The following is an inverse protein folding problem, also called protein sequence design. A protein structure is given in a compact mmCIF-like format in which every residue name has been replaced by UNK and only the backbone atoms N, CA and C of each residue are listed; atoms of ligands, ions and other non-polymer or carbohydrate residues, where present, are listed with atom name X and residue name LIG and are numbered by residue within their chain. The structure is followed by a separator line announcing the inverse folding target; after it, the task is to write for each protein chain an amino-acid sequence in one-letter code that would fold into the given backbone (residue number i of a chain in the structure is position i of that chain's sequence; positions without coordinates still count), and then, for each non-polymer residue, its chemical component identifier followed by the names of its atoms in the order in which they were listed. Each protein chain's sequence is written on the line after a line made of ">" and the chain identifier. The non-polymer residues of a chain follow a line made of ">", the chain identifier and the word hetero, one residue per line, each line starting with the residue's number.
data_IF_880701022077
#
_entry.id   IF_880701022077
#
_cell.length_a   1.000
_cell.length_b   1.000
_cell.length_c   1.000
_cell.angle_alpha   90.00
_cell.angle_beta   90.00
_cell.angle_gamma   90.00
#
_symmetry.space_group_name_H-M   'P 1'
#
loop_
_entity.id
_entity.type
_entity.pdbx_description
1 polymer ?
#
# COMPACT_ATOMS: atom_id res chain seq x y z
N UNK A 1 -34.63 -17.63 -15.84
CA UNK A 1 -34.99 -16.71 -15.07
C UNK A 1 -34.74 -14.94 -15.53
N UNK A 2 -34.44 -15.01 -17.10
CA UNK A 2 -34.46 -13.30 -17.46
C UNK A 2 -34.93 -13.55 -18.61
N UNK A 3 -36.12 -13.92 -18.53
CA UNK A 3 -37.39 -13.72 -19.44
C UNK A 3 -37.94 -12.36 -19.03
N UNK A 4 -37.28 -11.05 -20.24
CA UNK A 4 -37.87 -10.21 -21.31
C UNK A 4 -38.32 -9.18 -19.66
N UNK A 5 -38.94 -9.45 -18.74
CA UNK A 5 -39.63 -8.13 -18.38
C UNK A 5 -39.37 -7.60 -17.16
N UNK A 6 -37.84 -7.51 -16.62
CA UNK A 6 -37.53 -6.39 -16.03
C UNK A 6 -36.64 -5.69 -16.85
N UNK A 7 -36.17 -6.00 -18.05
CA UNK A 7 -35.32 -5.10 -18.70
C UNK A 7 -36.38 -4.14 -20.30
N UNK A 8 -37.88 -4.53 -20.42
CA UNK A 8 -38.61 -3.72 -21.39
C UNK A 8 -39.18 -2.58 -20.64
N UNK A 9 -39.27 -2.63 -19.00
CA UNK A 9 -40.23 -1.83 -18.63
C UNK A 9 -39.11 -0.46 -18.44
N UNK A 10 -38.38 -0.80 -17.20
CA UNK A 10 -37.68 0.12 -17.04
C UNK A 10 -36.12 0.79 -18.06
N UNK A 11 -35.36 -0.15 -18.86
CA UNK A 11 -35.06 0.31 -20.63
C UNK A 11 -35.50 0.79 -21.52
N UNK A 12 -36.78 0.69 -21.65
CA UNK A 12 -37.53 0.91 -22.62
C UNK A 12 -37.08 0.48 -24.01
N UNK A 13 -35.92 -0.47 -23.94
CA UNK A 13 -35.41 -1.76 -25.14
C UNK A 13 -36.76 -2.40 -25.74
N UNK A 14 -36.88 -2.88 -26.64
CA UNK A 14 -37.21 -3.57 -27.81
C UNK A 14 -37.42 -4.92 -27.35
N UNK A 15 -38.14 -5.79 -27.49
CA UNK A 15 -38.09 -7.42 -26.64
C UNK A 15 -37.17 -8.47 -27.23
N UNK A 16 -36.98 -7.81 -28.77
CA UNK A 16 -35.75 -8.58 -29.10
C UNK A 16 -34.56 -8.52 -28.95
N UNK A 17 -34.28 -7.21 -28.60
CA UNK A 17 -33.07 -6.55 -28.32
C UNK A 17 -32.56 -7.21 -26.80
N UNK A 18 -33.80 -7.21 -25.99
CA UNK A 18 -33.54 -7.25 -24.68
C UNK A 18 -33.41 -9.01 -24.60
N UNK A 19 -34.11 -9.33 -25.56
CA UNK A 19 -33.77 -10.83 -25.88
C UNK A 19 -32.24 -11.90 -25.94
N UNK A 20 -32.16 -10.66 -27.19
CA UNK A 20 -30.50 -11.21 -27.32
C UNK A 20 -29.49 -10.55 -26.64
N UNK A 21 -29.70 -9.79 -25.88
CA UNK A 21 -28.68 -8.69 -25.35
C UNK A 21 -28.59 -10.33 -23.62
N UNK A 22 -29.96 -10.76 -23.14
CA UNK A 22 -29.93 -12.17 -22.37
C UNK A 22 -29.51 -12.98 -22.56
N UNK A 23 -29.84 -13.09 -23.73
CA UNK A 23 -28.86 -14.56 -24.70
C UNK A 23 -27.29 -14.71 -24.43
N UNK A 24 -27.08 -13.57 -25.11
CA UNK A 24 -25.66 -13.25 -24.95
C UNK A 24 -24.83 -13.19 -23.15
N UNK A 25 -25.29 -12.66 -22.23
CA UNK A 25 -24.94 -12.22 -21.10
C UNK A 25 -25.20 -13.61 -20.25
N UNK A 26 -26.09 -14.41 -20.70
CA UNK A 26 -25.88 -15.72 -19.83
C UNK A 26 -25.65 -17.24 -20.80
N UNK A 27 -25.00 -17.67 -19.77
CA UNK A 27 -24.70 -19.18 -19.92
C UNK A 27 -25.68 -20.58 -19.25
N UNK A 28 -26.50 -20.92 -20.16
CA UNK A 28 -27.48 -21.80 -19.52
C UNK A 28 -28.68 -21.62 -18.32
N UNK A 29 -28.94 -20.19 -19.08
CA UNK A 29 -30.06 -19.34 -18.36
C UNK A 29 -29.38 -18.38 -16.99
N UNK A 30 -28.26 -18.51 -17.16
CA UNK A 30 -27.18 -18.34 -15.55
C UNK A 30 -26.18 -17.01 -15.84
N UNK A 31 -26.07 -16.14 -14.84
CA UNK A 31 -24.85 -15.22 -15.38
C UNK A 31 -24.01 -15.55 -15.16
N UNK A 32 -22.90 -16.01 -15.84
CA UNK A 32 -21.96 -16.68 -15.62
C UNK A 32 -20.90 -15.77 -14.76
N UNK A 33 -20.73 -16.51 -13.60
CA UNK A 33 -19.45 -16.20 -12.89
C UNK A 33 -18.03 -16.04 -13.46
N UNK A 34 -17.69 -14.60 -13.11
CA UNK A 34 -16.47 -14.30 -13.96
C UNK A 34 -16.96 -13.38 -14.92
N UNK A 35 -17.03 -13.40 -15.29
CA UNK A 35 -17.76 -12.29 -16.60
C UNK A 35 -18.51 -11.04 -16.24
N UNK A 36 -17.74 -10.13 -17.11
CA UNK A 36 -17.58 -8.63 -16.36
C UNK A 36 -18.67 -7.95 -16.15
N UNK A 37 -19.63 -8.19 -17.47
CA UNK A 37 -21.18 -7.83 -17.68
C UNK A 37 -21.98 -8.10 -16.42
N UNK A 38 -21.78 -9.60 -15.86
CA UNK A 38 -22.65 -10.48 -14.88
C UNK A 38 -22.95 -9.19 -13.54
N UNK A 39 -22.14 -8.96 -12.88
CA UNK A 39 -22.46 -8.38 -11.84
C UNK A 39 -23.58 -6.72 -12.05
N UNK A 40 -23.11 -6.01 -13.33
CA UNK A 40 -23.61 -4.79 -13.93
C UNK A 40 -25.00 -5.41 -13.55
N UNK A 41 -25.18 -6.69 -14.76
CA UNK A 41 -26.39 -6.91 -14.85
C UNK A 41 -27.24 -7.77 -13.67
N UNK A 42 -26.77 -8.17 -12.78
CA UNK A 42 -27.26 -8.64 -11.68
C UNK A 42 -27.56 -7.28 -10.38
N UNK A 43 -26.37 -6.44 -10.32
CA UNK A 43 -27.42 -5.02 -10.15
C UNK A 43 -28.52 -4.25 -10.62
N UNK A 44 -28.34 -4.71 -12.06
CA UNK A 44 -29.86 -4.07 -13.09
C UNK A 44 -31.21 -4.62 -12.14
N UNK A 45 -30.89 -6.12 -12.11
CA UNK A 45 -32.21 -7.32 -12.25
C UNK A 45 -32.64 -6.41 -10.41
N UNK A 46 -31.37 -6.56 -9.35
CA UNK A 46 -31.92 -5.82 -8.28
C UNK A 46 -32.12 -5.08 -7.65
N UNK A 47 -32.29 -3.88 -8.81
CA UNK A 47 -32.72 -2.52 -8.64
C UNK A 47 -34.85 -2.43 -8.02
N UNK A 48 -35.11 -2.96 -9.05
CA UNK A 48 -36.55 -2.97 -8.72
C UNK A 48 -37.12 -3.87 -6.85
N UNK A 49 -36.10 -4.77 -6.93
CA UNK A 49 -36.12 -5.64 -5.55
C UNK A 49 -35.64 -4.56 -4.36
N UNK A 50 -34.80 -4.01 -4.96
CA UNK A 50 -34.44 -3.08 -3.99
C UNK A 50 -35.16 -1.69 -3.50
N UNK A 51 -35.70 -0.73 -4.40
CA UNK A 51 -36.84 -0.53 -4.00
C UNK A 51 -37.89 -0.09 -3.38
N UNK A 52 -38.61 -1.98 -3.41
CA UNK A 52 -39.55 -2.46 -2.75
C UNK A 52 -38.52 -2.75 -0.94
N UNK A 53 -38.07 -3.30 -1.03
CA UNK A 53 -37.17 -3.78 0.43
C UNK A 53 -37.08 -2.78 0.53
N UNK A 54 -36.33 -1.49 0.46
CA UNK A 54 -36.13 -0.13 0.92
C UNK A 54 -37.58 1.04 1.57
N UNK A 55 -38.92 0.52 0.89
CA UNK A 55 -39.99 0.83 1.04
C UNK A 55 -40.36 0.06 2.20
N UNK A 56 -40.38 -1.18 2.19
CA UNK A 56 -40.68 -2.16 3.51
C UNK A 56 -40.30 -1.85 4.69
N UNK A 57 -38.42 -1.60 4.48
CA UNK A 57 -38.18 -1.24 5.51
C UNK A 57 -38.44 -0.20 6.27
N UNK A 58 -38.35 0.92 5.29
CA UNK A 58 -38.82 2.61 5.67
C UNK A 58 -40.27 2.29 6.27
N UNK A 59 -41.42 1.89 5.68
CA UNK A 59 -42.40 1.32 6.49
C UNK A 59 -42.41 0.69 8.35
N UNK A 60 -41.61 -0.15 8.46
CA UNK A 60 -41.57 -0.90 9.30
C UNK A 60 -40.45 -0.31 10.49
N UNK A 61 -40.02 1.03 10.33
CA UNK A 61 -38.94 1.37 10.94
C UNK A 61 -37.28 0.75 11.51
N UNK A 62 -37.24 0.25 9.83
CA UNK A 62 -36.05 -0.42 9.57
C UNK A 62 -35.32 0.37 8.81
N UNK A 63 -33.83 0.07 8.64
CA UNK A 63 -32.91 0.31 7.56
C UNK A 63 -32.95 -0.89 6.85
N UNK A 64 -32.44 -0.87 5.52
CA UNK A 64 -32.02 -1.39 4.57
C UNK A 64 -30.73 -1.53 3.97
N UNK A 65 -30.11 -2.35 3.90
CA UNK A 65 -28.86 -2.14 2.72
C UNK A 65 -28.50 -3.37 1.75
N UNK A 66 -28.05 -3.63 0.81
CA UNK A 66 -27.59 -4.41 0.12
C UNK A 66 -26.14 -4.62 -0.19
N UNK A 67 -25.23 -5.36 -0.24
CA UNK A 67 -24.16 -5.59 -1.10
C UNK A 67 -23.67 -7.26 -1.68
N UNK A 68 -24.25 -7.35 -2.96
CA UNK A 68 -24.20 -8.16 -4.34
C UNK A 68 -25.46 -8.97 -3.86
N UNK A 69 -25.60 -10.24 -3.51
CA UNK A 69 -26.34 -11.26 -2.78
C UNK A 69 -26.45 -11.27 -0.76
N UNK A 70 -25.58 -10.48 -0.31
CA UNK A 70 -25.83 -9.96 1.09
C UNK A 70 -27.00 -8.63 1.54
N UNK A 71 -27.84 -8.99 1.82
CA UNK A 71 -29.39 -8.17 2.54
C UNK A 71 -29.07 -8.35 3.74
N UNK A 72 -29.23 -7.21 4.45
CA UNK A 72 -28.93 -6.89 5.40
C UNK A 72 -30.36 -5.65 5.97
N UNK A 73 -30.87 -5.96 6.97
CA UNK A 73 -32.01 -4.90 7.39
C UNK A 73 -31.39 -4.90 8.87
N UNK A 74 -31.37 -3.91 9.24
CA UNK A 74 -31.71 -3.23 10.68
C UNK A 74 -32.56 -2.23 11.90
N UNK A 75 -32.83 -2.26 12.79
CA UNK A 75 -33.54 -1.40 13.31
C UNK A 75 -33.39 -0.84 14.66
N UNK A 76 -33.38 -0.18 15.71
CA UNK A 76 -33.26 0.29 16.62
C UNK A 76 -34.66 0.24 17.63
N UNK A 77 -35.24 -0.61 16.96
CA UNK A 77 -36.52 -1.06 17.93
C UNK A 77 -36.14 -2.29 19.14
N UNK A 78 -36.72 -2.33 19.83
CA UNK A 78 -36.21 -3.75 20.73
C UNK A 78 -36.27 -5.27 20.25
N UNK A 79 -37.68 -5.20 19.39
CA UNK A 79 -37.89 -6.71 18.61
C UNK A 79 -38.12 -6.02 17.21
N UNK A 80 -37.91 -7.17 16.36
CA UNK A 80 -38.10 -6.64 14.30
C UNK A 80 -39.04 -6.71 14.45
N UNK A 81 -40.07 -5.81 13.68
CA UNK A 81 -40.73 -5.54 13.32
C UNK A 81 -41.82 -7.19 12.55
N UNK A 82 -42.86 -7.78 12.89
CA UNK A 82 -43.50 -9.00 12.29
C UNK A 82 -43.29 -9.25 10.60
N UNK A 83 -43.24 -8.05 10.21
CA UNK A 83 -43.02 -8.06 8.41
C UNK A 83 -41.67 -8.80 8.12
N UNK A 84 -41.08 -7.99 8.45
CA UNK A 84 -39.11 -8.52 8.37
C UNK A 84 -38.91 -10.11 9.10
N UNK A 85 -39.24 -10.19 10.26
CA UNK A 85 -38.88 -11.32 11.34
C UNK A 85 -40.29 -11.88 11.80
N UNK A 86 -41.14 -12.61 11.27
CA UNK A 86 -42.05 -13.37 11.99
C UNK A 86 -42.10 -13.78 13.50
N UNK A 87 -40.88 -15.17 13.81
CA UNK A 87 -40.67 -15.43 14.79
C UNK A 87 -39.24 -15.33 15.00
N UNK A 88 -38.66 -15.13 16.44
CA UNK A 88 -37.28 -14.99 16.81
C UNK A 88 -36.83 -16.15 16.87
N UNK A 89 -37.21 -16.59 17.90
CA UNK A 89 -36.87 -17.97 18.20
C UNK A 89 -36.38 -19.33 17.31
N UNK A 90 -37.40 -19.50 16.19
CA UNK A 90 -37.22 -20.08 14.88
C UNK A 90 -36.39 -19.64 13.51
N UNK A 91 -35.90 -18.68 14.22
CA UNK A 91 -35.55 -17.27 12.94
C UNK A 91 -36.10 -17.58 11.40
N UNK A 92 -37.42 -17.34 11.58
CA UNK A 92 -38.70 -17.66 10.73
C UNK A 92 -38.82 -16.20 10.12
N UNK A 93 -38.64 -15.34 8.49
CA UNK A 93 -38.72 -14.32 8.53
C UNK A 93 -39.76 -14.28 8.23
N UNK A 94 -40.29 -12.78 7.56
CA UNK A 94 -42.08 -12.08 7.43
C UNK A 94 -42.30 -12.50 6.01
N UNK A 95 -43.77 -12.59 5.86
CA UNK A 95 -44.05 -13.32 4.42
C UNK A 95 -44.39 -11.82 3.63
N UNK A 96 -44.14 -10.90 3.85
CA UNK A 96 -43.77 -9.80 3.57
C UNK A 96 -42.73 -9.75 2.76
N UNK A 97 -41.27 -9.86 3.44
CA UNK A 97 -40.26 -10.13 3.21
C UNK A 97 -39.89 -11.02 1.94
N UNK A 98 -40.14 -12.27 2.60
CA UNK A 98 -40.20 -13.51 1.42
C UNK A 98 -40.58 -13.05 0.70
N UNK A 99 -42.14 -12.21 -0.02
CA UNK A 99 -43.08 -12.28 -0.84
C UNK A 99 -42.39 -11.58 -1.87
N UNK A 100 -41.66 -10.31 -1.20
CA UNK A 100 -41.16 -9.17 -1.83
C UNK A 100 -39.70 -9.88 -2.60
N UNK A 101 -38.83 -10.98 -2.02
CA UNK A 101 -37.90 -11.32 -2.71
C UNK A 101 -37.86 -12.88 -3.79
N UNK A 102 -39.17 -13.33 -3.58
CA UNK A 102 -39.82 -14.41 -4.64
C UNK A 102 -40.50 -13.86 -5.68
N UNK A 103 -40.96 -12.29 -5.94
CA UNK A 103 -41.44 -11.35 -6.57
C UNK A 103 -40.65 -11.19 -7.45
N UNK A 104 -39.55 -10.83 -7.31
CA UNK A 104 -38.64 -10.57 -8.08
C UNK A 104 -37.59 -11.63 -8.48
N UNK A 105 -38.16 -13.19 -8.26
CA UNK A 105 -37.91 -14.24 -8.72
C UNK A 105 -36.34 -14.52 -7.78
N UNK A 106 -36.14 -14.39 -6.83
CA UNK A 106 -34.69 -15.34 -5.82
C UNK A 106 -35.44 -15.80 -4.54
N UNK A 107 -34.47 -16.60 -4.19
CA UNK A 107 -34.89 -17.51 -2.82
C UNK A 107 -33.79 -16.92 -1.95
N UNK A 108 -33.99 -17.17 -0.46
CA UNK A 108 -33.42 -16.37 0.82
C UNK A 108 -32.65 -18.58 0.69
N UNK A 109 -31.33 -18.38 1.03
CA UNK A 109 -30.95 -19.62 2.06
C UNK A 109 -30.65 -18.84 2.95
N UNK A 110 -31.61 -20.69 3.76
CA UNK A 110 -31.90 -20.47 5.43
C UNK A 110 -30.70 -20.82 6.05
N UNK A 111 -29.62 -21.32 5.85
CA UNK A 111 -28.22 -21.94 6.27
C UNK A 111 -27.85 -20.47 6.43
N UNK A 112 -27.43 -19.49 5.60
CA UNK A 112 -26.66 -18.39 6.08
C UNK A 112 -27.82 -17.28 6.21
N UNK A 113 -29.28 -17.35 6.66
CA UNK A 113 -29.95 -15.94 7.46
C UNK A 113 -29.32 -16.00 8.92
N UNK A 114 -29.23 -15.19 9.39
CA UNK A 114 -29.16 -14.48 10.83
C UNK A 114 -29.79 -13.25 11.33
N UNK A 115 -29.94 -13.64 12.71
CA UNK A 115 -30.31 -12.85 13.38
C UNK A 115 -29.43 -12.50 14.87
N UNK A 116 -29.29 -10.84 14.75
CA UNK A 116 -28.37 -10.86 15.80
C UNK A 116 -28.52 -9.49 16.25
N UNK A 117 -28.50 -9.53 17.69
CA UNK A 117 -28.73 -8.81 19.02
C UNK A 117 -27.63 -7.43 19.02
N UNK A 118 -28.50 -6.81 19.86
CA UNK A 118 -27.22 -5.88 20.49
C UNK A 118 -26.41 -5.99 21.34
N UNK A 119 -26.81 -7.21 22.36
CA UNK A 119 -25.92 -7.64 23.02
C UNK A 119 -25.17 -8.77 22.27
N UNK A 120 -25.26 -9.65 21.85
CA UNK A 120 -24.22 -10.06 20.85
C UNK A 120 -23.48 -9.57 19.68
N UNK A 121 -22.45 -10.03 18.81
CA UNK A 121 -21.72 -9.73 17.86
C UNK A 121 -22.88 -9.42 16.40
N UNK A 122 -22.18 -8.48 16.02
CA UNK A 122 -23.39 -8.34 14.97
C UNK A 122 -22.58 -8.16 13.77
N UNK A 123 -22.89 -8.47 13.03
CA UNK A 123 -22.01 -8.98 11.51
C UNK A 123 -22.60 -8.45 10.37
N UNK A 124 -21.81 -7.79 9.55
CA UNK A 124 -22.58 -7.51 8.26
C UNK A 124 -21.64 -7.41 6.76
N UNK A 125 -21.47 -8.06 5.98
CA UNK A 125 -20.56 -8.53 5.18
C UNK A 125 -18.99 -9.10 5.88
N UNK A 126 -19.45 -9.54 6.13
CA UNK A 126 -17.35 -9.80 7.08
C UNK A 126 -17.22 -8.81 8.15
N UNK A 127 -17.77 -7.57 8.58
CA UNK A 127 -17.17 -6.74 9.57
C UNK A 127 -18.23 -6.78 10.74
N UNK A 128 -17.61 -6.39 11.55
CA UNK A 128 -17.97 -6.09 13.44
C UNK A 128 -18.87 -5.28 13.13
N UNK A 129 -19.96 -4.86 13.73
CA UNK A 129 -20.48 -3.03 13.48
C UNK A 129 -21.17 -2.81 14.68
N UNK A 130 -21.09 -3.43 15.76
CA UNK A 130 -21.53 -2.95 17.51
C UNK A 130 -21.53 -2.05 17.70
N UNK A 131 -20.70 -1.10 17.41
CA UNK A 131 -19.99 0.20 18.04
C UNK A 131 -19.83 1.47 16.70
N UNK A 132 -18.84 0.77 16.61
CA UNK A 132 -17.96 0.95 14.95
C UNK A 132 -17.60 -0.01 14.43
N UNK A 133 -17.28 0.03 13.05
CA UNK A 133 -16.63 -0.58 12.31
C UNK A 133 -15.57 -1.47 12.79
N UNK A 134 -15.49 -2.88 12.84
CA UNK A 134 -13.74 -3.69 13.06
C UNK A 134 -13.99 -4.81 12.19
N UNK A 135 -12.56 -5.67 12.09
CA UNK A 135 -12.40 -6.81 11.61
C UNK A 135 -12.76 -7.94 13.15
N UNK A 136 -13.22 -9.02 12.63
CA UNK A 136 -13.13 -10.08 13.57
C UNK A 136 -12.56 -10.18 14.50
N UNK A 137 -12.20 -10.42 16.09
CA UNK A 137 -11.00 -11.02 16.56
C UNK A 137 -10.33 -11.50 16.81
N UNK A 138 -10.93 -12.73 15.85
CA UNK A 138 -10.41 -13.87 15.37
C UNK A 138 -9.43 -13.69 14.48
N UNK A 139 -9.70 -13.08 13.28
CA UNK A 139 -8.96 -12.78 12.35
C UNK A 139 -8.18 -11.65 12.36
N UNK A 140 -8.32 -10.14 13.72
CA UNK A 140 -7.05 -9.84 14.28
C UNK A 140 -5.83 -10.72 15.04
N UNK A 141 -6.24 -11.68 15.91
CA UNK A 141 -5.26 -12.41 16.65
C UNK A 141 -4.56 -13.33 16.26
N UNK A 142 -5.18 -13.88 14.97
CA UNK A 142 -4.61 -15.18 13.87
C UNK A 142 -3.77 -14.14 12.94
N UNK A 143 -3.95 -13.29 13.00
CA UNK A 143 -2.95 -12.13 11.63
C UNK A 143 -1.82 -11.75 12.33
N UNK A 144 -2.23 -11.46 14.18
CA UNK A 144 -0.97 -11.14 14.70
C UNK A 144 0.11 -12.21 14.98
N UNK A 145 -0.58 -13.27 15.08
CA UNK A 145 0.16 -14.99 15.33
C UNK A 145 1.37 -15.09 13.95
N UNK A 146 0.46 -14.99 12.66
CA UNK A 146 1.18 -14.93 11.92
C UNK A 146 2.47 -14.04 11.84
N UNK A 147 2.12 -12.73 11.80
CA UNK A 147 3.28 -11.73 12.38
C UNK A 147 4.24 -11.81 13.07
N UNK A 148 3.72 -12.71 14.27
CA UNK A 148 4.98 -12.66 15.07
C UNK A 148 6.07 -13.93 14.70
N UNK A 149 5.25 -15.04 14.13
CA UNK A 149 6.13 -16.22 14.20
C UNK A 149 6.49 -15.96 12.95
N UNK A 150 6.60 -14.74 11.71
CA UNK A 150 7.56 -14.80 10.70
C UNK A 150 8.48 -13.77 11.09
N UNK A 151 8.25 -12.95 12.38
CA UNK A 151 9.42 -11.99 12.79
C UNK A 151 10.54 -13.27 14.21
N UNK A 152 9.92 -13.99 14.08
CA UNK A 152 10.66 -14.74 15.27
C UNK A 152 11.44 -16.20 14.19
N UNK A 153 10.26 -16.85 13.52
CA UNK A 153 11.27 -18.29 12.66
C UNK A 153 11.45 -17.69 11.28
N UNK A 154 11.17 -16.61 10.70
CA UNK A 154 11.26 -16.45 9.32
C UNK A 154 9.92 -16.88 8.31
N UNK A 155 9.52 -17.76 8.81
CA UNK A 155 7.85 -18.38 8.47
C UNK A 155 6.98 -18.11 9.51
N UNK A 156 5.76 -18.56 8.41
CA UNK A 156 4.05 -18.40 9.48
C UNK A 156 3.30 -19.47 8.30
N UNK A 157 2.34 -20.01 8.99
CA UNK A 157 1.70 -20.76 8.08
C UNK A 157 0.10 -20.10 7.90
N UNK A 158 -0.81 -20.24 7.26
CA UNK A 158 -1.81 -20.24 6.52
C UNK A 158 -3.02 -21.39 6.53
N UNK A 159 -4.16 -21.33 6.84
CA UNK A 159 -5.56 -22.29 7.04
C UNK A 159 -5.52 -22.16 5.45
N UNK A 160 -5.98 -23.34 4.62
CA UNK A 160 -6.31 -23.30 3.43
C UNK A 160 -7.71 -23.55 3.30
N UNK A 161 -8.86 -23.31 2.70
CA UNK A 161 -10.02 -23.27 2.43
C UNK A 161 -11.05 -24.99 3.04
N UNK A 162 -10.00 -25.64 2.46
CA UNK A 162 -10.50 -27.15 3.04
C UNK A 162 -9.99 -27.36 4.49
N UNK A 163 -9.63 -26.58 5.38
CA UNK A 163 -8.49 -26.61 6.37
C UNK A 163 -7.55 -27.34 6.91
N UNK A 164 -6.73 -27.48 5.66
CA UNK A 164 -5.07 -28.11 5.70
C UNK A 164 -4.35 -26.38 6.00
N UNK A 165 -3.05 -27.21 6.63
CA UNK A 165 -2.09 -25.97 7.08
C UNK A 165 -0.97 -25.43 5.84
N UNK A 166 -0.45 -24.68 5.77
CA UNK A 166 0.89 -24.78 5.22
C UNK A 166 1.26 -23.33 5.09
N UNK A 167 2.69 -23.18 4.22
CA UNK A 167 3.46 -22.21 4.33
C UNK A 167 2.97 -20.89 3.38
N UNK A 168 3.03 -19.57 4.47
CA UNK A 168 2.12 -18.06 4.44
C UNK A 168 3.41 -17.26 3.54
N UNK A 169 2.96 -17.18 2.03
CA UNK A 169 3.64 -15.93 1.69
C UNK A 169 3.63 -14.40 2.42
N UNK A 170 4.37 -13.89 1.94
CA UNK A 170 4.53 -12.33 2.79
C UNK A 170 2.91 -11.61 1.79
N UNK A 171 2.95 -11.65 0.84
CA UNK A 171 2.02 -10.96 0.16
C UNK A 171 0.42 -11.12 0.83
N UNK A 172 0.54 -12.30 1.20
CA UNK A 172 -0.68 -13.03 2.01
C UNK A 172 -1.03 -12.08 2.86
N UNK A 173 0.45 -11.98 3.96
CA UNK A 173 0.02 -12.07 5.71
C UNK A 173 0.33 -10.06 5.07
N UNK A 174 0.61 -9.34 4.26
CA UNK A 174 0.11 -7.74 4.13
C UNK A 174 -1.14 -7.61 3.34
N UNK A 175 -1.38 -8.42 2.62
CA UNK A 175 -2.87 -8.22 2.65
C UNK A 175 -3.99 -8.26 3.78
N UNK A 176 -3.65 -9.04 4.69
CA UNK A 176 -4.36 -9.44 5.90
C UNK A 176 -4.19 -7.87 6.75
N UNK A 177 -2.79 -7.21 6.88
CA UNK A 177 -2.41 -6.37 7.52
C UNK A 177 -3.00 -5.00 7.11
N UNK A 178 -2.96 -5.16 5.43
CA UNK A 178 -3.31 -4.13 4.78
C UNK A 178 -5.37 -3.41 4.75
N UNK A 179 -5.81 -4.69 4.83
CA UNK A 179 -7.60 -4.86 5.05
C UNK A 179 -7.87 -4.59 6.63
N UNK A 180 -6.96 -4.82 7.44
CA UNK A 180 -7.46 -4.18 8.52
C UNK A 180 -6.92 -2.78 8.88
N UNK A 181 -5.93 -1.96 8.05
CA UNK A 181 -5.74 -0.82 8.77
C UNK A 181 -6.63 -0.14 7.64
N UNK A 182 -7.24 -0.74 6.31
CA UNK A 182 -8.34 0.00 5.88
C UNK A 182 -9.88 0.19 6.67
N UNK A 183 -9.72 -0.44 7.60
CA UNK A 183 -11.16 -0.48 8.42
C UNK A 183 -10.74 0.60 9.74
N UNK A 184 -9.22 0.38 10.20
CA UNK A 184 -8.69 1.28 11.08
C UNK A 184 -8.49 2.60 10.71
N UNK A 185 -8.24 3.59 9.41
CA UNK A 185 -8.20 4.10 8.92
C UNK A 185 -9.42 4.37 8.73
N UNK A 186 -10.84 3.81 8.05
CA UNK A 186 -12.19 4.33 7.53
C UNK A 186 -12.31 5.17 9.05
N UNK A 187 -12.38 4.46 10.75
CA UNK A 187 -12.91 4.83 11.61
C UNK A 187 -12.10 5.96 12.50
N UNK A 188 -10.28 6.34 12.20
CA UNK A 188 -9.87 7.42 12.18
C UNK A 188 -10.33 8.44 11.57
N UNK A 189 -10.60 8.26 10.07
CA UNK A 189 -11.85 9.13 9.22
C UNK A 189 -13.00 9.65 9.83
N UNK A 190 -13.77 8.50 10.12
CA UNK A 190 -15.37 8.85 10.77
C UNK A 190 -14.56 9.91 12.19
N UNK A 191 -13.73 9.83 12.92
CA UNK A 191 -13.50 10.38 13.67
C UNK A 191 -13.25 11.37 13.56
N UNK A 192 -12.75 12.01 12.62
CA UNK A 192 -12.25 13.28 12.55
C UNK A 192 -13.37 13.94 12.14
N UNK A 193 -14.16 13.64 11.40
CA UNK A 193 -15.78 13.85 11.26
C UNK A 193 -16.33 14.64 12.36
N UNK A 194 -16.06 14.05 13.40
CA UNK A 194 -16.94 14.47 14.61
C UNK A 194 -15.38 14.72 15.53
N UNK A 195 -15.48 16.17 15.62
CA UNK A 195 -14.07 16.85 16.21
C UNK A 195 -14.33 16.57 17.52
N UNK A 196 -13.57 16.26 18.54
CA UNK A 196 -13.43 16.26 19.85
C UNK A 196 -11.78 16.20 20.06
N UNK A 197 -11.10 17.14 21.13
CA UNK A 197 -9.84 17.46 20.98
C UNK A 197 -8.60 17.25 20.51
N UNK A 198 -8.01 18.05 19.98
CA UNK A 198 -6.34 17.57 19.01
C UNK A 198 -5.48 17.02 19.60
N UNK A 199 -5.45 15.72 19.20
CA UNK A 199 -4.33 14.92 19.42
C UNK A 199 -2.73 15.03 18.82
N UNK A 200 -2.89 16.45 19.00
CA UNK A 200 -1.41 16.93 17.70
C UNK A 200 -0.65 17.52 19.21
N UNK A 201 0.25 17.14 19.59
CA UNK A 201 1.03 18.13 20.34
C UNK A 201 2.26 18.90 19.19
N UNK A 202 1.77 20.65 19.24
CA UNK A 202 2.26 21.41 18.58
C UNK A 202 3.94 21.00 18.59
N UNK A 203 4.21 20.50 19.28
CA UNK A 203 6.28 20.37 18.96
C UNK A 203 6.29 18.57 19.50
N UNK A 204 7.01 18.87 18.69
CA UNK A 204 7.59 16.83 18.45
C UNK A 204 8.41 16.85 19.28
N UNK A 205 8.67 16.00 20.59
CA UNK A 205 9.18 15.36 21.89
C UNK A 205 9.80 13.92 21.62
N UNK A 206 11.03 14.04 20.60
CA UNK A 206 12.23 13.26 20.81
C UNK A 206 11.93 11.69 19.67
N UNK A 207 13.07 10.76 19.51
CA UNK A 207 13.17 9.80 18.71
C UNK A 207 12.32 8.75 18.45
N UNK A 208 12.06 8.37 19.85
CA UNK A 208 11.43 7.06 20.20
C UNK A 208 9.85 7.28 20.37
N UNK A 209 9.42 8.58 20.21
CA UNK A 209 7.76 8.93 20.70
C UNK A 209 7.17 8.52 19.57
N UNK A 210 7.50 8.53 18.26
CA UNK A 210 7.06 8.06 16.69
C UNK A 210 5.94 7.12 17.33
N UNK A 211 6.62 5.74 17.72
CA UNK A 211 5.23 4.50 18.00
C UNK A 211 4.43 4.39 18.81
N UNK A 212 4.86 5.50 19.77
CA UNK A 212 3.14 5.74 20.88
C UNK A 212 2.13 6.49 19.63
N UNK A 213 2.69 7.58 18.58
CA UNK A 213 1.68 7.75 17.93
C UNK A 213 0.44 6.86 16.95
N UNK A 214 1.67 5.57 16.94
CA UNK A 214 1.12 4.52 16.51
C UNK A 214 0.12 3.43 17.37
N UNK A 215 -1.58 2.88 17.26
CA UNK A 215 -2.41 2.12 17.95
C UNK A 215 -1.41 0.74 17.35
N UNK A 216 -2.07 -0.60 18.48
CA UNK A 216 -1.29 -1.78 18.64
C UNK A 216 -1.40 -2.47 17.05
N UNK A 217 -2.18 -2.30 16.86
CA UNK A 217 -2.40 -2.67 15.16
C UNK A 217 -1.31 -2.17 13.95
N UNK A 218 -1.24 -0.46 13.70
CA UNK A 218 -0.42 -0.14 13.27
C UNK A 218 0.86 -0.14 13.41
N UNK A 219 1.61 -0.59 14.83
CA UNK A 219 2.31 -0.98 15.38
C UNK A 219 3.30 -2.58 14.91
N UNK A 220 1.72 -3.62 14.49
CA UNK A 220 2.49 -4.42 14.03
C UNK A 220 2.86 -4.40 12.64
N UNK A 221 2.00 -3.40 11.79
CA UNK A 221 2.02 -3.39 10.50
C UNK A 221 3.25 -2.93 10.33
N UNK A 222 3.80 -1.81 10.96
CA UNK A 222 5.27 -0.96 10.53
C UNK A 222 6.11 -2.33 10.92
N UNK A 223 6.03 -2.83 11.71
CA UNK A 223 7.20 -3.97 12.28
C UNK A 223 7.11 -4.62 10.86
N UNK A 224 5.78 -5.27 10.59
CA UNK A 224 5.75 -6.19 8.98
C UNK A 224 6.68 -5.02 8.16
N UNK A 225 6.10 -4.21 7.64
CA UNK A 225 7.08 -3.21 6.69
C UNK A 225 8.93 -3.09 6.93
N UNK A 226 8.78 -2.83 7.81
CA UNK A 226 10.17 -2.62 8.51
C UNK A 226 10.67 -4.61 8.04
N UNK A 227 10.14 -5.35 8.60
CA UNK A 227 10.72 -6.99 7.88
C UNK A 227 10.96 -7.14 6.97
N UNK A 228 9.84 -6.97 6.04
CA UNK A 228 9.74 -7.03 4.61
C UNK A 228 10.78 -6.07 3.95
N UNK A 229 11.10 -4.54 4.47
CA UNK A 229 11.61 -4.14 3.48
C UNK A 229 13.25 -3.80 3.75
N UNK A 230 13.54 -3.94 4.99
CA UNK A 230 14.90 -3.72 5.65
C UNK A 230 15.23 -5.43 6.33
N UNK A 231 14.56 -5.97 6.17
CA UNK A 231 15.10 -6.97 6.87
C UNK A 231 15.47 -8.32 6.04
N UNK A 232 14.11 -8.71 5.27
CA UNK A 232 14.28 -9.95 4.93
C UNK A 232 14.17 -9.82 3.45
N UNK A 233 14.55 -8.30 3.12
CA UNK A 233 14.76 -8.10 1.43
C UNK A 233 15.38 -8.88 0.70
N UNK A 234 14.50 -9.28 -0.83
CA UNK A 234 15.13 -10.21 -1.51
C UNK A 234 16.09 -9.63 -2.15
N UNK A 235 16.39 -7.87 -2.53
CA UNK A 235 17.34 -7.31 -3.43
C UNK A 235 17.56 -6.13 -1.98
N UNK A 236 18.94 -5.99 -2.11
CA UNK A 236 19.25 -4.35 -1.93
C UNK A 236 18.04 -3.25 -1.93
N UNK A 237 17.64 -2.77 -0.51
CA UNK A 237 16.99 -2.05 -0.74
C UNK A 237 17.73 -0.54 -0.91
N UNK A 238 17.42 0.34 -1.71
CA UNK A 238 17.38 1.77 -2.09
C UNK A 238 16.83 2.75 -1.66
N UNK A 239 16.84 3.74 -0.80
CA UNK A 239 16.52 4.84 -0.36
C UNK A 239 16.70 6.11 -0.53
N UNK A 240 15.93 7.26 -1.29
CA UNK A 240 16.23 8.15 -1.48
C UNK A 240 15.75 9.66 -1.23
N UNK A 241 16.36 10.75 -1.07
CA UNK A 241 15.43 11.90 -0.51
C UNK A 241 14.17 12.09 -1.09
N UNK A 242 14.56 11.85 -2.65
CA UNK A 242 12.76 12.37 -3.16
C UNK A 242 12.67 10.96 -4.43
N UNK A 243 11.53 10.60 -4.81
CA UNK A 243 11.09 9.99 -5.93
C UNK A 243 11.36 10.26 -7.37
N UNK A 244 11.63 11.11 -7.12
CA UNK A 244 12.35 11.52 -8.65
C UNK A 244 13.76 10.58 -8.76
N UNK A 245 15.02 10.25 -7.87
CA UNK A 245 15.91 10.11 -7.88
C UNK A 245 15.87 8.23 -8.45
N UNK A 246 14.90 8.17 -7.52
CA UNK A 246 14.32 6.38 -7.90
C UNK A 246 13.93 6.25 -9.67
N UNK A 247 13.73 7.29 -9.82
CA UNK A 247 13.15 7.16 -11.54
C UNK A 247 14.79 7.54 -12.19
N UNK A 248 15.25 8.61 -11.95
CA UNK A 248 16.77 8.40 -12.43
C UNK A 248 17.56 7.10 -12.35
N UNK A 249 17.72 6.52 -10.94
CA UNK A 249 18.16 5.49 -10.90
C UNK A 249 17.70 4.39 -12.00
N UNK A 250 16.64 4.50 -11.87
CA UNK A 250 16.16 3.00 -12.46
C UNK A 250 16.14 3.51 -13.92
N UNK A 251 16.43 4.88 -14.34
CA UNK A 251 16.53 4.62 -15.68
C UNK A 251 17.84 4.35 -16.44
N UNK A 252 19.03 4.87 -15.60
CA UNK A 252 20.63 4.54 -15.43
C UNK A 252 20.29 3.32 -15.47
N UNK A 253 20.36 2.45 -15.00
CA UNK A 253 20.53 0.68 -14.53
C UNK A 253 19.98 0.28 -15.88
N UNK A 254 19.13 0.52 -16.11
CA UNK A 254 18.51 0.17 -17.43
C UNK A 254 19.56 0.47 -18.32
N UNK A 255 19.57 1.81 -18.48
CA UNK A 255 20.68 1.76 -19.79
C UNK A 255 22.05 1.11 -19.64
N UNK A 256 22.79 1.50 -18.47
CA UNK A 256 24.21 0.83 -17.84
C UNK A 256 23.97 -0.94 -17.98
N UNK A 257 22.39 -1.08 -17.76
CA UNK A 257 22.42 -2.81 -17.89
C UNK A 257 23.79 -3.49 -18.06
N UNK A 258 24.69 -3.44 -18.98
CA UNK A 258 25.36 -4.23 -19.66
C UNK A 258 26.81 -4.12 -18.95
N UNK A 259 26.77 -3.53 -17.93
CA UNK A 259 27.82 -3.10 -17.46
C UNK A 259 27.93 -3.31 -16.19
N UNK A 260 26.16 -3.56 -15.29
CA UNK A 260 26.03 -3.86 -14.23
C UNK A 260 25.24 -4.92 -14.05
N UNK A 261 25.23 -6.12 -14.91
CA UNK A 261 24.99 -7.74 -14.97
C UNK A 261 24.59 -8.15 -13.35
N UNK A 262 25.25 -7.77 -12.35
CA UNK A 262 25.19 -8.28 -10.95
C UNK A 262 23.46 -7.51 -10.43
N UNK A 263 23.10 -6.42 -11.04
CA UNK A 263 22.36 -5.34 -10.56
C UNK A 263 20.89 -5.55 -11.11
N UNK A 264 21.12 -6.17 -12.32
CA UNK A 264 19.55 -6.58 -12.97
C UNK A 264 19.43 -8.02 -13.61
N UNK A 265 18.00 -8.15 -13.77
CA UNK A 265 17.76 -9.63 -14.57
C UNK A 265 17.44 -8.87 -16.12
N UNK A 266 18.22 -9.43 -16.82
CA UNK A 266 18.58 -8.89 -18.69
C UNK A 266 16.96 -8.97 -18.90
N UNK A 267 17.12 -8.51 -20.03
CA UNK A 267 15.71 -9.09 -20.73
C UNK A 267 15.93 -9.84 -21.58
N UNK A 268 15.03 -11.13 -21.67
CA UNK A 268 14.98 -12.01 -22.57
C UNK A 268 14.34 -11.70 -23.77
N UNK A 269 13.27 -13.09 -24.45
CA UNK A 269 12.07 -13.21 -25.11
C UNK A 269 10.78 -13.25 -24.34
N UNK A 270 11.06 -13.75 -23.05
CA UNK A 270 10.41 -14.78 -22.29
C UNK A 270 10.00 -13.09 -21.14
N UNK A 271 11.13 -12.85 -20.57
CA UNK A 271 11.10 -11.80 -19.42
C UNK A 271 11.42 -10.52 -19.26
N UNK A 272 10.77 -9.32 -19.38
CA UNK A 272 10.56 -7.62 -18.96
C UNK A 272 12.25 -7.82 -18.21
N UNK A 273 13.18 -7.12 -18.11
CA UNK A 273 13.83 -6.74 -17.40
C UNK A 273 13.28 -5.65 -16.25
N UNK A 274 14.17 -6.22 -15.37
CA UNK A 274 13.87 -6.11 -13.92
C UNK A 274 15.28 -6.13 -13.31
N UNK A 275 15.13 -4.93 -12.07
CA UNK A 275 16.59 -4.29 -11.20
C UNK A 275 16.46 -5.34 -10.74
N UNK A 276 17.64 -5.71 -9.98
CA UNK A 276 17.90 -6.30 -8.40
C UNK A 276 18.26 -5.58 -7.38
N UNK A 277 17.40 -4.48 -7.47
CA UNK A 277 17.15 -3.71 -6.29
C UNK A 277 16.00 -3.10 -5.95
N UNK A 278 16.04 -2.75 -4.85
CA UNK A 278 14.28 -2.44 -4.54
C UNK A 278 14.20 -1.30 -4.09
N UNK A 279 13.54 -0.51 -4.68
CA UNK A 279 13.11 0.85 -4.24
C UNK A 279 11.70 0.67 -3.75
N UNK A 280 11.78 0.78 -2.34
CA UNK A 280 10.01 0.64 -1.68
C UNK A 280 9.03 2.20 -2.08
N UNK A 281 7.98 1.93 -2.65
CA UNK A 281 6.79 2.65 -2.38
C UNK A 281 6.56 3.48 -1.31
N UNK A 282 7.51 4.45 -0.74
CA UNK A 282 7.49 5.33 0.10
C UNK A 282 5.45 6.34 -0.02
N UNK A 283 5.05 6.07 0.01
CA UNK A 283 3.03 6.19 -0.59
C UNK A 283 2.84 7.24 1.47
N UNK A 284 2.01 8.00 1.39
CA UNK A 284 1.24 8.55 2.68
C UNK A 284 1.46 7.30 4.16
N UNK A 285 0.88 6.27 2.99
CA UNK A 285 0.95 5.09 4.16
C UNK A 285 2.07 4.46 4.73
N UNK A 286 3.09 4.08 3.91
CA UNK A 286 4.06 3.51 3.91
C UNK A 286 5.05 4.72 4.84
N UNK A 287 5.11 5.47 4.36
CA UNK A 287 5.66 7.05 5.17
C UNK A 287 4.81 6.96 6.66
N UNK A 288 3.91 7.00 6.73
CA UNK A 288 3.16 7.12 8.13
C UNK A 288 3.54 6.01 8.89
N UNK A 289 3.90 4.71 8.50
CA UNK A 289 4.16 3.49 9.30
C UNK A 289 5.69 3.12 9.32
N UNK A 290 6.62 4.10 9.29
CA UNK A 290 7.76 4.15 8.68
C UNK A 290 8.30 5.26 9.37
N UNK A 291 7.93 6.13 9.93
CA UNK A 291 8.15 7.50 10.03
C UNK A 291 9.68 7.95 9.18
N UNK A 292 9.34 7.58 7.87
CA UNK A 292 10.65 7.89 6.38
C UNK A 292 9.47 8.62 5.58
N UNK A 293 10.00 10.20 5.45
CA UNK A 293 9.50 11.09 4.46
C UNK A 293 10.09 11.87 3.64
N UNK A 294 9.56 12.68 2.80
CA UNK A 294 10.41 13.35 1.96
C UNK A 294 11.60 14.27 2.55
N UNK A 295 12.37 14.32 1.86
CA UNK A 295 13.80 15.07 2.23
C UNK A 295 14.49 14.25 3.27
N UNK A 296 15.93 15.31 4.00
CA UNK A 296 16.79 14.33 4.44
C UNK A 296 16.70 13.92 6.25
N UNK A 297 15.26 14.96 6.59
CA UNK A 297 15.66 14.96 7.99
C UNK A 297 14.81 14.19 8.49
N UNK A 298 13.97 13.02 7.65
CA UNK A 298 13.43 11.54 8.27
C UNK A 298 14.30 10.92 8.46
N UNK A 299 15.78 10.86 7.32
CA UNK A 299 16.89 9.55 7.77
C UNK A 299 17.47 9.59 8.82
N UNK A 300 17.54 10.72 9.25
CA UNK A 300 17.89 10.75 10.79
C UNK A 300 17.73 9.84 11.77
N UNK A 301 16.00 10.28 11.79
CA UNK A 301 15.32 9.40 12.85
C UNK A 301 15.35 8.23 12.13
N UNK A 302 15.22 7.77 11.21
CA UNK A 302 15.81 6.54 10.22
C UNK A 302 16.67 5.79 10.98
N UNK A 303 17.73 6.26 10.84
CA UNK A 303 19.17 5.89 11.40
C UNK A 303 19.21 5.51 12.74
N UNK A 304 18.75 6.54 13.80
CA UNK A 304 18.50 6.61 14.77
C UNK A 304 17.67 4.83 15.46
N UNK A 305 16.61 4.81 15.12
CA UNK A 305 16.13 3.74 15.06
C UNK A 305 16.14 2.55 14.08
N UNK A 306 17.08 2.51 13.59
CA UNK A 306 17.07 1.15 12.91
C UNK A 306 17.82 -0.24 13.63
N UNK A 307 18.62 0.01 14.43
CA UNK A 307 19.64 -0.64 15.15
C UNK A 307 18.05 -1.29 15.95
N UNK A 308 17.43 -0.56 16.45
CA UNK A 308 16.16 -0.59 17.52
C UNK A 308 15.03 -1.60 17.08
N UNK A 309 15.11 -1.09 16.03
CA UNK A 309 13.85 -2.00 14.97
C UNK A 309 14.38 -3.18 14.07
N UNK A 310 15.97 -3.35 14.54
CA UNK A 310 16.56 -5.05 13.72
C UNK A 310 16.39 -5.86 14.74
N UNK A 311 16.70 -5.36 16.26
CA UNK A 311 16.28 -6.29 17.26
C UNK A 311 15.25 -6.73 17.67
N UNK A 312 14.42 -6.59 17.17
CA UNK A 312 12.97 -7.55 17.23
C UNK A 312 12.68 -8.53 15.95
N UNK A 313 14.11 -8.84 15.47
CA UNK A 313 14.11 -9.73 14.60
C UNK A 313 15.34 -11.04 15.09
N UNK A 314 15.59 -10.83 16.24
CA UNK A 314 16.85 -11.66 17.27
C UNK A 314 17.23 -12.94 16.47
N UNK A 315 18.26 -13.15 16.39
CA UNK A 315 18.86 -14.52 15.89
C UNK A 315 19.76 -14.47 14.59
N UNK A 316 18.86 -13.62 13.68
CA UNK A 316 19.22 -14.03 12.15
C UNK A 316 20.07 -12.29 11.87
N UNK A 317 20.71 -13.15 10.55
CA UNK A 317 21.76 -11.40 9.41
C UNK A 317 20.62 -11.24 8.61
N UNK A 318 19.93 -9.90 8.23
CA UNK A 318 19.19 -9.22 7.31
C UNK A 318 19.90 -10.38 5.99
N UNK A 319 18.58 -10.35 5.23
CA UNK A 319 19.02 -10.92 3.70
C UNK A 319 20.11 -10.09 2.97
N UNK A 320 19.60 -8.74 3.00
CA UNK A 320 20.54 -7.99 2.08
C UNK A 320 20.75 -6.25 2.76
N UNK A 321 21.55 -5.49 2.03
CA UNK A 321 21.96 -4.77 2.22
C UNK A 321 20.77 -3.32 2.53
N UNK A 322 20.68 -2.24 3.28
CA UNK A 322 19.86 -1.10 2.71
C UNK A 322 20.64 -0.16 3.09
N UNK A 323 20.47 0.66 1.77
CA UNK A 323 21.42 1.98 1.14
C UNK A 323 20.99 2.80 1.26
N UNK A 324 21.28 4.13 1.90
CA UNK A 324 20.60 5.40 2.20
C UNK A 324 21.60 6.00 0.70
N UNK A 325 21.15 6.68 -0.48
CA UNK A 325 21.88 7.48 -1.52
C UNK A 325 21.25 8.93 -1.33
N UNK A 326 21.92 9.76 -0.52
CA UNK A 326 21.20 11.06 -0.59
C UNK A 326 22.54 12.05 -1.34
N UNK A 327 22.20 13.26 -1.22
CA UNK A 327 22.42 14.43 -1.77
C UNK A 327 24.11 14.58 -1.06
N UNK A 328 24.47 14.87 -1.94
CA UNK A 328 26.05 15.61 -1.12
C UNK A 328 26.20 16.76 -1.04
N UNK A 329 24.91 17.82 -0.31
CA UNK A 329 25.02 18.90 -0.03
C UNK A 329 24.39 19.39 1.24
N UNK A 330 23.51 20.17 1.67
CA UNK A 330 23.08 20.95 2.71
C UNK A 330 21.86 20.25 3.28
N UNK A 331 21.35 19.29 2.54
CA UNK A 331 20.02 18.65 2.33
C UNK A 331 20.22 17.76 4.29
N UNK A 332 21.14 16.59 3.76
CA UNK A 332 21.32 16.11 4.86
C UNK A 332 22.27 16.27 6.19
N UNK A 333 22.63 17.27 6.44
CA UNK A 333 23.37 17.64 6.78
C UNK A 333 23.45 17.65 8.55
N UNK A 334 22.21 17.46 8.67
CA UNK A 334 21.59 16.82 10.53
C UNK A 334 22.44 15.67 10.48
N UNK A 335 21.38 14.62 9.31
CA UNK A 335 22.37 13.24 9.82
C UNK A 335 23.97 13.06 9.41
N UNK A 336 24.39 14.01 8.56
CA UNK A 336 26.00 13.64 8.49
C UNK A 336 26.58 13.96 9.92
N UNK A 337 26.29 15.01 10.70
CA UNK A 337 26.83 15.40 11.70
C UNK A 337 26.68 14.78 12.89
N UNK A 338 25.30 14.35 12.69
CA UNK A 338 25.05 12.87 14.01
C UNK A 338 26.19 11.58 13.31
N UNK A 339 26.46 11.24 12.23
CA UNK A 339 27.12 10.04 11.87
C UNK A 339 28.67 10.14 12.21
N UNK A 340 28.91 11.48 11.55
CA UNK A 340 30.28 11.72 12.53
C UNK A 340 30.65 11.89 13.89
N UNK A 341 29.69 12.35 14.98
CA UNK A 341 29.66 12.48 15.94
C UNK A 341 29.25 11.44 16.93
N UNK A 342 28.25 10.43 16.50
CA UNK A 342 27.68 9.28 17.02
C UNK A 342 28.11 7.87 16.20
N UNK A 343 28.13 7.80 15.09
CA UNK A 343 28.62 6.36 14.40
C UNK A 343 30.14 6.15 14.55
N UNK A 344 30.83 4.82 15.56
CA UNK A 344 31.99 4.61 15.37
C UNK A 344 32.82 4.04 14.29
N UNK A 345 31.77 3.54 13.07
CA UNK A 345 32.14 3.31 12.07
C UNK A 345 32.59 4.19 11.08
N UNK A 346 31.83 5.69 11.22
CA UNK A 346 32.12 6.59 10.14
C UNK A 346 33.30 7.33 10.46
N UNK A 347 33.83 7.82 9.50
CA UNK A 347 34.84 9.16 9.60
C UNK A 347 34.64 10.08 10.42
N UNK A 348 35.17 11.03 11.38
CA UNK A 348 34.97 11.40 12.30
C UNK A 348 35.66 13.25 12.18
N UNK A 349 35.21 12.98 10.59
CA UNK A 349 35.85 14.29 9.86
C UNK A 349 34.71 14.89 8.74
N UNK A 350 33.65 15.62 8.26
CA UNK A 350 32.85 15.76 7.37
C UNK A 350 33.35 15.78 6.12
N UNK A 351 34.97 16.66 5.76
CA UNK A 351 35.49 16.58 4.60
C UNK A 351 36.01 14.65 3.94
N UNK A 352 36.34 14.28 4.65
CA UNK A 352 36.78 12.54 4.53
C UNK A 352 35.53 11.90 4.59
N UNK A 353 34.37 12.00 5.07
CA UNK A 353 32.84 11.47 4.73
C UNK A 353 32.18 12.15 3.80
N UNK A 354 32.27 12.93 3.41
CA UNK A 354 31.77 13.99 2.38
C UNK A 354 32.48 13.01 0.97
N UNK A 355 33.82 12.85 0.73
CA UNK A 355 34.68 12.41 0.09
C UNK A 355 34.62 10.82 -0.01
N UNK A 356 34.08 10.22 0.87
CA UNK A 356 34.25 8.80 0.92
C UNK A 356 33.43 7.80 0.26
N UNK A 357 33.76 6.80 -0.68
CA UNK A 357 32.66 5.65 -0.94
C UNK A 357 31.18 5.60 -0.14
N UNK A 358 31.12 4.21 -0.11
CA UNK A 358 30.36 3.92 0.58
C UNK A 358 30.76 3.78 2.03
N UNK A 359 30.20 4.00 2.75
CA UNK A 359 30.33 3.94 4.23
C UNK A 359 29.62 2.64 4.87
N UNK A 360 29.68 2.14 5.76
CA UNK A 360 28.99 1.04 6.53
C UNK A 360 29.07 1.79 7.97
N UNK A 361 27.53 1.64 8.20
CA UNK A 361 27.29 2.37 9.43
C UNK A 361 26.75 1.32 10.27
N UNK A 362 25.76 0.67 10.00
CA UNK A 362 25.63 -0.76 11.28
C UNK A 362 25.38 -1.38 10.73
N UNK A 363 24.99 -3.06 11.52
CA UNK A 363 23.99 -4.06 10.61
C UNK A 363 24.05 -4.38 8.85
N UNK A 364 22.70 -4.34 8.58
CA UNK A 364 23.09 -3.99 6.86
C UNK A 364 22.95 -2.45 6.12
N UNK A 365 23.32 -1.39 7.37
CA UNK A 365 22.83 -0.67 6.55
C UNK A 365 24.14 0.18 5.96
N UNK A 366 23.57 0.93 5.34
CA UNK A 366 25.00 2.17 4.34
C UNK A 366 24.67 3.34 3.68
N UNK A 367 25.40 4.29 3.69
CA UNK A 367 25.36 5.44 3.05
C UNK A 367 25.97 5.38 1.86
N UNK A 368 25.54 5.82 0.50
CA UNK A 368 26.33 6.70 -0.04
C UNK A 368 25.79 7.93 -0.79
N UNK A 369 26.79 8.70 -0.89
CA UNK A 369 26.76 10.25 -1.20
C UNK A 369 26.76 10.48 -2.66
N UNK A 370 25.96 11.19 -3.50
CA UNK A 370 26.59 11.45 -4.58
C UNK A 370 28.05 12.43 -4.61
N UNK A 371 28.51 12.35 -6.18
CA UNK A 371 30.28 12.28 -5.85
C UNK A 371 30.03 13.99 -5.81
N UNK A 372 31.46 14.23 -4.78
CA UNK A 372 31.88 15.97 -5.09
C UNK A 372 32.13 16.46 -6.33
N UNK A 373 31.43 17.77 -6.85
CA UNK A 373 31.56 18.15 -8.06
C UNK A 373 32.81 19.25 -7.98
N UNK A 374 33.48 18.97 -9.15
CA UNK A 374 34.91 19.81 -9.37
C UNK A 374 35.33 21.48 -7.69
N UNK A 375 36.53 20.92 -7.47
CA UNK A 375 36.92 21.81 -6.73
C UNK A 375 36.17 21.26 -5.26
N UNK A 376 36.02 20.16 -4.93
CA UNK A 376 35.23 19.34 -3.98
C UNK A 376 33.57 20.04 -3.10
N UNK A 377 33.31 20.72 -4.20
CA UNK A 377 31.73 21.31 -4.27
C UNK A 377 30.75 20.44 -3.55
N UNK A 378 30.02 20.66 -3.16
CA UNK A 378 28.48 20.18 -2.82
C UNK A 378 27.80 19.55 -4.14
N UNK A 379 26.96 18.50 -4.19
CA UNK A 379 26.42 18.09 -5.28
C UNK A 379 25.12 17.78 -4.76
N UNK A 380 24.43 17.54 -6.10
CA UNK A 380 22.78 16.71 -5.95
C UNK A 380 23.21 15.53 -6.99
N UNK A 381 21.53 15.00 -6.87
CA UNK A 381 21.25 13.69 -7.93
C UNK A 381 21.54 14.48 -9.50
N UNK A 382 20.98 15.49 -9.75
CA UNK A 382 21.00 16.21 -10.68
C UNK A 382 21.69 16.93 -11.33
N UNK A 383 22.96 17.28 -10.61
CA UNK A 383 24.28 16.80 -10.58
C UNK A 383 25.05 16.15 -11.70
N UNK A 384 24.53 14.34 -12.10
CA UNK A 384 24.88 13.85 -13.02
C UNK A 384 24.38 13.99 -13.70
N UNK A 385 23.89 14.97 -14.44
CA UNK A 385 23.19 14.96 -15.94
C UNK A 385 24.57 16.19 -16.62
N UNK A 386 24.16 15.66 -17.75
CA UNK A 386 25.13 16.68 -18.44
C UNK A 386 24.53 17.90 -18.94
N UNK A 387 25.35 19.01 -19.19
CA UNK A 387 24.56 20.65 -19.19
C UNK A 387 23.28 20.54 -20.56
N UNK A 388 23.30 19.67 -21.41
CA UNK A 388 22.68 19.35 -22.55
C UNK A 388 21.43 18.93 -21.97
N UNK A 389 21.18 17.93 -21.19
CA UNK A 389 20.23 17.15 -20.87
C UNK A 389 19.40 18.41 -19.84
N UNK A 390 20.22 19.04 -19.13
CA UNK A 390 20.01 19.71 -18.08
C UNK A 390 19.39 21.18 -18.71
N UNK A 391 19.45 21.30 -19.88
CA UNK A 391 19.04 22.36 -20.78
C UNK A 391 17.79 22.21 -21.44
N UNK A 392 17.33 20.68 -21.55
CA UNK A 392 15.86 20.40 -22.25
C UNK A 392 14.66 21.45 -22.30
N UNK A 393 13.76 22.02 -23.21
CA UNK A 393 12.80 22.61 -22.95
C UNK A 393 11.91 21.88 -23.45
N UNK A 394 10.41 21.57 -22.58
CA UNK A 394 9.65 21.47 -22.56
C UNK A 394 8.17 22.39 -22.32
N UNK A 395 7.71 22.18 -23.62
CA UNK A 395 6.47 23.24 -23.42
C UNK A 395 6.68 24.89 -23.16
N UNK A 396 7.73 25.16 -23.72
CA UNK A 396 8.29 26.65 -23.47
C UNK A 396 9.16 26.87 -22.09
N UNK A 397 9.15 25.42 -21.28
CA UNK A 397 9.91 25.96 -20.01
C UNK A 397 11.09 25.24 -20.18
N UNK A 398 12.06 26.13 -19.07
CA UNK A 398 13.47 24.87 -18.96
C UNK A 398 13.50 24.72 -17.41
N UNK A 399 14.26 23.35 -17.25
CA UNK A 399 14.38 22.74 -16.10
C UNK A 399 14.67 23.78 -14.92
N UNK A 400 14.28 23.98 -13.63
CA UNK A 400 14.85 24.12 -12.73
C UNK A 400 14.72 23.44 -11.22
N UNK A 401 16.18 23.22 -10.49
CA UNK A 401 15.74 21.74 -9.50
C UNK A 401 15.31 22.48 -7.88
N UNK A 402 15.29 24.35 -8.00
CA UNK A 402 14.85 24.76 -6.81
C UNK A 402 13.46 24.23 -6.19
N UNK A 403 13.32 24.20 -4.97
CA UNK A 403 12.11 23.74 -4.29
C UNK A 403 11.11 24.34 -5.17
N UNK A 404 11.30 26.02 -4.99
CA UNK A 404 10.26 27.04 -5.49
C UNK A 404 10.40 27.60 -7.08
N UNK A 405 9.52 27.56 -7.92
CA UNK A 405 9.53 27.23 -9.23
C UNK A 405 8.87 28.70 -9.83
N UNK A 406 9.35 29.26 -10.98
CA UNK A 406 8.54 29.95 -11.72
C UNK A 406 7.50 29.58 -12.34
N UNK A 407 6.29 28.62 -12.43
CA UNK A 407 5.88 27.65 -13.12
C UNK A 407 5.01 27.88 -14.67
N UNK A 408 5.47 29.06 -15.01
CA UNK A 408 5.26 29.62 -15.97
C UNK A 408 6.62 29.83 -16.55
N UNK A 409 7.42 29.91 -16.24
CA UNK A 409 8.90 29.84 -16.74
C UNK A 409 9.84 28.42 -16.84
N UNK A 410 9.46 27.63 -15.68
CA UNK A 410 10.39 26.46 -15.18
C UNK A 410 9.67 25.44 -14.88
N UNK A 411 9.84 24.38 -15.31
CA UNK A 411 9.18 23.03 -14.61
C UNK A 411 10.36 22.37 -13.98
N UNK A 412 9.81 21.64 -13.07
CA UNK A 412 10.65 21.12 -11.65
C UNK A 412 11.32 19.54 -11.83
N UNK A 413 11.64 18.75 -10.87
CA UNK A 413 12.03 17.49 -10.61
C UNK A 413 11.10 16.25 -11.35
N UNK A 414 10.01 16.66 -10.83
CA UNK A 414 8.75 15.59 -11.81
C UNK A 414 8.81 15.85 -12.79
N UNK A 415 8.95 16.68 -13.35
CA UNK A 415 8.32 16.75 -15.12
C UNK A 415 10.44 16.24 -15.84
N UNK A 416 10.90 16.54 -15.21
CA UNK A 416 12.77 16.55 -15.46
C UNK A 416 12.42 14.71 -15.56
N UNK A 417 12.36 14.04 -14.40
CA UNK A 417 12.44 12.82 -14.49
C UNK A 417 11.44 11.98 -15.19
N UNK A 418 10.05 12.58 -15.24
CA UNK A 418 9.43 11.78 -16.20
C UNK A 418 9.46 11.79 -17.40
N UNK A 419 9.06 13.11 -18.13
CA UNK A 419 9.07 13.82 -19.61
C UNK A 419 10.80 13.85 -20.40
N UNK A 420 11.53 14.08 -19.08
CA UNK A 420 13.30 13.98 -20.31
C UNK A 420 14.07 12.93 -19.48
N UNK A 421 13.94 12.80 -18.67
CA UNK A 421 14.83 11.27 -18.46
C UNK A 421 14.31 9.98 -18.91
N UNK A 422 12.91 9.99 -18.38
CA UNK A 422 12.37 8.41 -18.33
C UNK A 422 11.64 8.28 -19.91
N UNK A 423 11.92 8.92 -20.23
CA UNK A 423 11.12 8.82 -21.86
C UNK A 423 12.17 9.35 -23.07
N UNK A 424 13.37 9.63 -22.79
CA UNK A 424 14.64 9.90 -23.76
C UNK A 424 15.76 9.38 -23.05
N UNK A 425 15.76 8.35 -22.01
CA UNK A 425 16.81 7.15 -21.40
C UNK A 425 17.82 6.95 -22.40
N UNK A 426 17.66 6.59 -23.36
CA UNK A 426 18.44 6.02 -24.95
C UNK A 426 19.29 6.52 -25.14
N UNK A 427 18.90 8.09 -25.46
CA UNK A 427 20.04 9.09 -25.63
C UNK A 427 20.75 9.74 -25.24
N UNK A 428 20.61 9.86 -23.51
CA UNK A 428 20.75 10.63 -22.68
C UNK A 428 22.02 10.02 -22.11
N UNK A 429 23.00 10.44 -22.07
CA UNK A 429 24.42 10.24 -21.13
C UNK A 429 24.07 10.13 -19.90
N UNK A 430 24.08 8.71 -19.00
CA UNK A 430 23.84 8.50 -17.85
C UNK A 430 25.39 7.78 -17.20
N UNK A 431 26.06 8.06 -17.82
CA UNK A 431 28.03 7.35 -17.29
C UNK A 431 28.24 8.02 -15.93
N UNK A 432 27.93 9.08 -15.44
CA UNK A 432 27.92 9.78 -14.37
C UNK A 432 27.32 8.86 -13.12
N UNK A 433 26.11 7.99 -13.28
CA UNK A 433 25.62 7.39 -12.23
C UNK A 433 26.04 6.06 -12.01
N UNK A 434 27.16 5.85 -12.98
CA UNK A 434 28.45 4.24 -12.83
C UNK A 434 28.81 4.63 -11.18
N UNK A 435 29.08 6.10 -11.04
CA UNK A 435 29.97 5.83 -9.34
C UNK A 435 29.16 5.50 -8.40
N UNK A 436 27.61 5.51 -8.41
CA UNK A 436 26.43 5.21 -7.53
C UNK A 436 26.48 3.79 -7.98
N UNK A 437 26.41 3.06 -8.87
CA UNK A 437 26.18 1.48 -8.91
C UNK A 437 27.49 0.56 -8.90
N UNK A 438 28.63 1.25 -8.84
CA UNK A 438 29.78 0.57 -8.67
C UNK A 438 30.20 0.66 -6.92
N UNK A 439 29.75 2.03 -6.14
CA UNK A 439 29.48 1.97 -4.80
C UNK A 439 28.05 0.77 -3.90
N UNK A 440 27.59 0.56 -5.19
CA UNK A 440 26.56 -0.61 -4.59
C UNK A 440 27.23 -2.07 -4.83
N UNK A 441 27.47 -1.72 -5.96
CA UNK A 441 28.33 -3.41 -5.55
C UNK A 441 29.54 -3.38 -5.06
N UNK A 442 29.85 -2.17 -4.54
CA UNK A 442 31.19 -2.68 -3.05
C UNK A 442 30.02 -3.02 -2.26
N UNK A 443 28.94 -2.36 -2.02
CA UNK A 443 28.43 -2.77 -0.60
C UNK A 443 28.00 -4.47 -0.49
N UNK A 444 27.54 -4.34 -1.60
CA UNK A 444 27.37 -5.92 -2.12
C UNK A 444 28.22 -6.73 -1.33
N UNK A 445 28.94 -6.29 -1.60
CA UNK A 445 30.75 -7.46 -1.31
C UNK A 445 31.12 -7.13 -0.22
N UNK A 446 31.12 -6.08 0.22
CA UNK A 446 31.82 -5.88 1.93
C UNK A 446 30.02 -6.41 2.73
N UNK A 447 28.93 -6.66 2.19
CA UNK A 447 27.75 -7.04 3.36
C UNK A 447 28.00 -8.97 3.02
N UNK A 448 28.39 -8.95 1.89
CA UNK A 448 28.54 -11.23 1.83
C UNK A 448 29.88 -11.45 2.52
N UNK A 449 30.45 -10.53 3.05
CA UNK A 449 31.55 -10.47 3.68
C UNK A 449 31.71 -10.20 5.44
N UNK A 450 29.84 -10.02 5.70
CA UNK A 450 30.12 -9.49 7.30
C UNK A 450 29.07 -10.95 7.65
#
# INVERSE_FOLDING_TARGET
>A
MLHSAPATAYFKLDPHIATTIAQIACYQDTLPQGSPCSPVIANLITNSLDINLSKLAKRNGCSYTRYADDITFSTRKKSFPVAIVKDIESMTLGSKLLGEIRRAGFSVNPKKTRLQFKDSRQEATGLVINKKVSVKSEYWRSTRAMAHSLFKTGKFTITDQDGSLRDGHLPELEGRLAFIDSVDFYNNLEKKKTPEPKFEPKIHTGINKYRDKLNSREKVYGRFLQYKLFFANEYPTILTEGKTDNVYLKSALNQLQAAYPNLVNPKTAEEKYSPKLKFPDLNRKTMYLLDIGDGATPFIRFVQRYAADLKQFEDKKANNPVILVLDNDTGPKDLLNHLVSKVKSCPNDLTKLKSSGFIHLFHNLYLILTPLNPGGKDSAMEDLFDSMTLRTVIDGKTFSPAQHIDVSKHYGKHIFSTKVIRSNKENINLDRFKYIFDEIEKVKRHFSAL
#
